data_IF_755345279397
#
_entry.id   IF_755345279397
#
_cell.length_a   1.000
_cell.length_b   1.000
_cell.length_c   1.000
_cell.angle_alpha   90.00
_cell.angle_beta   90.00
_cell.angle_gamma   90.00
#
_symmetry.space_group_name_H-M   'P 1'
#
loop_
_entity.id
_entity.type
_entity.pdbx_description
1 polymer ?
#
# COMPACT_ATOMS: atom_id res chain seq x y z
N UNK A 1 2.08 -9.21 2.71
CA UNK A 1 1.80 -8.59 1.62
C UNK A 1 1.10 -10.72 1.22
N UNK A 2 0.10 -10.07 0.52
CA UNK A 2 -1.22 -11.24 0.70
C UNK A 2 -1.64 -11.03 -1.36
N UNK A 3 -1.95 -11.63 -2.02
CA UNK A 3 -2.93 -11.69 -3.03
C UNK A 3 -2.94 -13.15 -3.56
N UNK A 4 -3.01 -12.80 -5.28
CA UNK A 4 -3.25 -14.22 -5.75
C UNK A 4 -1.98 -14.33 -7.01
N UNK A 5 -1.77 -14.94 -7.53
CA UNK A 5 -0.65 -15.51 -8.76
C UNK A 5 -1.83 -16.40 -10.00
N UNK A 6 -1.38 -16.43 -11.03
CA UNK A 6 -1.75 -17.34 -12.14
C UNK A 6 -0.52 -17.31 -12.97
N UNK A 7 -1.10 -18.11 -14.05
CA UNK A 7 -0.29 -18.46 -15.20
C UNK A 7 -1.59 -18.28 -16.53
N UNK A 8 -0.69 -18.27 -17.53
CA UNK A 8 -1.40 -18.13 -18.74
C UNK A 8 -1.06 -18.82 -19.88
N UNK A 9 -1.61 -19.73 -20.64
CA UNK A 9 -0.87 -20.11 -21.87
C UNK A 9 -1.38 -19.21 -23.29
N UNK A 10 -0.61 -19.20 -24.38
CA UNK A 10 -0.51 -18.06 -25.63
C UNK A 10 0.14 -16.88 -25.14
N UNK A 11 0.69 -16.12 -26.06
CA UNK A 11 0.88 -15.14 -25.96
C UNK A 11 2.76 -15.69 -25.71
N UNK A 12 3.45 -16.62 -26.32
CA UNK A 12 4.24 -16.91 -26.37
C UNK A 12 5.46 -16.12 -27.61
N UNK A 13 4.95 -16.21 -28.34
CA UNK A 13 5.14 -15.26 -29.51
C UNK A 13 5.31 -13.78 -29.33
N UNK A 14 4.98 -13.15 -27.94
CA UNK A 14 5.37 -11.66 -27.14
C UNK A 14 6.25 -11.69 -26.04
N UNK A 15 6.53 -10.75 -26.34
CA UNK A 15 7.57 -9.99 -25.21
C UNK A 15 7.84 -8.92 -25.18
N UNK A 16 7.73 -8.61 -23.53
CA UNK A 16 8.10 -6.77 -23.13
C UNK A 16 9.02 -6.05 -24.32
N UNK A 17 9.24 -4.81 -24.68
CA UNK A 17 10.59 -4.24 -24.59
C UNK A 17 10.30 -2.61 -24.16
N UNK A 18 11.17 -2.77 -23.69
CA UNK A 18 12.10 -1.38 -22.87
C UNK A 18 11.55 -1.51 -21.58
N UNK A 19 11.71 -0.27 -20.63
CA UNK A 19 10.94 -0.38 -19.43
C UNK A 19 9.61 -0.38 -19.54
N UNK A 20 8.30 -1.59 -19.06
CA UNK A 20 7.23 -0.97 -18.90
C UNK A 20 6.75 -0.53 -17.93
N UNK A 21 6.57 0.89 -17.71
CA UNK A 21 5.89 1.99 -16.37
C UNK A 21 4.48 1.52 -16.23
N UNK A 22 4.05 0.48 -17.01
CA UNK A 22 2.60 0.23 -16.60
C UNK A 22 2.41 -0.92 -15.52
N UNK A 23 1.56 -0.70 -14.61
CA UNK A 23 1.22 -1.99 -13.52
C UNK A 23 -0.07 -1.74 -13.81
N UNK A 24 -0.61 -3.10 -12.96
CA UNK A 24 -2.27 -2.66 -13.60
C UNK A 24 -2.75 -2.45 -11.74
N UNK A 25 -3.89 -1.79 -11.73
CA UNK A 25 -4.59 -1.16 -10.92
C UNK A 25 -5.76 -1.70 -10.76
N UNK A 26 -6.73 -2.66 -9.22
CA UNK A 26 -8.09 -2.29 -9.59
C UNK A 26 -8.38 -1.64 -8.21
N UNK A 27 -9.42 -0.69 -8.65
CA UNK A 27 -9.87 0.09 -7.84
C UNK A 27 -11.09 -0.52 -6.70
N UNK A 28 -11.12 -0.09 -5.31
CA UNK A 28 -11.92 -0.92 -4.56
C UNK A 28 -13.01 -1.41 -4.98
N UNK A 29 -13.53 -2.54 -4.77
CA UNK A 29 -14.96 -2.63 -5.33
C UNK A 29 -15.75 -3.49 -4.19
N UNK A 30 -15.27 -3.87 -2.91
CA UNK A 30 -16.00 -4.46 -1.61
C UNK A 30 -16.30 -3.15 -0.93
N UNK A 31 -17.71 -3.41 -0.14
CA UNK A 31 -18.61 -3.03 0.99
C UNK A 31 -18.71 -1.39 0.11
N UNK A 32 -19.09 -1.53 -1.41
CA UNK A 32 -19.54 -0.53 -1.98
C UNK A 32 -21.08 -0.49 -2.13
N UNK A 33 -22.45 0.93 -2.09
CA UNK A 33 -23.58 0.43 -2.22
C UNK A 33 -24.02 -0.17 -1.07
N UNK A 34 -24.24 -0.24 -0.33
CA UNK A 34 -24.73 -1.14 0.51
C UNK A 34 -24.52 -2.51 1.05
N UNK A 35 -23.02 -3.23 0.36
CA UNK A 35 -22.97 -3.92 0.13
C UNK A 35 -21.71 -4.44 1.86
N UNK A 36 -22.67 -5.42 2.92
CA UNK A 36 -22.25 -5.44 3.98
C UNK A 36 -21.20 -6.87 4.29
N UNK A 37 -20.04 -6.60 4.94
CA UNK A 37 -19.70 -7.78 5.31
C UNK A 37 -18.93 -7.83 6.52
N UNK A 38 -18.46 -8.69 7.32
CA UNK A 38 -17.67 -9.27 8.63
C UNK A 38 -16.51 -8.01 8.61
N UNK A 39 -16.28 -6.96 8.19
CA UNK A 39 -15.38 -5.88 8.34
C UNK A 39 -16.39 -4.60 7.48
N UNK A 40 -15.29 -3.44 7.92
CA UNK A 40 -16.10 -2.18 6.81
C UNK A 40 -14.82 -2.22 5.91
N UNK A 41 -15.16 -0.85 5.32
CA UNK A 41 -14.02 -0.56 3.97
C UNK A 41 -13.55 -1.60 3.56
N UNK A 42 -12.66 -1.57 2.13
CA UNK A 42 -12.78 -2.63 1.07
C UNK A 42 -10.82 -2.23 0.64
N UNK A 43 -10.93 -2.80 -0.54
CA UNK A 43 -9.77 -2.95 -1.04
C UNK A 43 -9.60 -3.09 -2.29
N UNK A 44 -8.40 -3.05 -3.05
CA UNK A 44 -8.04 -3.29 -3.99
C UNK A 44 -7.00 -3.52 -4.42
N UNK A 45 -6.41 -3.90 -5.84
CA UNK A 45 -5.61 -4.36 -6.01
C UNK A 45 -4.28 -3.71 -7.18
N UNK A 46 -2.81 -3.86 -6.76
CA UNK A 46 -1.84 -3.73 -7.26
C UNK A 46 -1.23 -5.06 -8.20
N UNK A 47 -0.61 -5.07 -9.09
CA UNK A 47 0.18 -6.21 -9.85
C UNK A 47 0.43 -5.78 -11.26
N UNK A 48 1.07 -6.87 -11.85
CA UNK A 48 1.26 -6.80 -13.36
C UNK A 48 1.54 -8.36 -13.63
N UNK A 49 1.97 -8.49 -15.57
CA UNK A 49 2.00 -9.64 -15.90
C UNK A 49 3.75 -9.49 -16.30
N UNK A 50 4.07 -10.91 -15.86
CA UNK A 50 5.80 -10.66 -16.41
C UNK A 50 6.04 -11.91 -17.09
N UNK A 51 7.04 -12.19 -18.02
CA UNK A 51 7.40 -13.49 -17.91
C UNK A 51 8.66 -14.19 -17.25
N UNK A 52 8.57 -14.88 -16.80
CA UNK A 52 9.47 -16.22 -16.22
C UNK A 52 10.80 -15.72 -16.69
N UNK A 53 12.14 -15.26 -15.43
CA UNK A 53 13.11 -14.94 -16.32
C UNK A 53 13.86 -15.98 -16.08
N UNK A 54 15.33 -15.94 -16.03
CA UNK A 54 16.19 -16.68 -15.83
C UNK A 54 16.81 -17.38 -14.74
N UNK A 55 15.98 -16.87 -13.22
CA UNK A 55 15.44 -17.82 -12.19
C UNK A 55 15.05 -18.78 -12.16
N UNK A 56 14.05 -19.38 -13.50
CA UNK A 56 13.33 -20.57 -13.00
C UNK A 56 14.51 -21.86 -13.30
N UNK A 57 13.95 -22.25 -11.55
CA UNK A 57 15.30 -23.76 -11.52
C UNK A 57 14.59 -24.71 -11.93
N UNK A 58 15.09 -24.72 -13.32
CA UNK A 58 14.80 -26.61 -13.65
C UNK A 58 16.35 -27.62 -12.94
N UNK A 59 15.34 -28.65 -12.08
CA UNK A 59 16.12 -28.95 -11.75
C UNK A 59 16.92 -30.46 -12.36
N UNK A 60 16.51 -30.17 -13.14
CA UNK A 60 16.71 -31.35 -14.42
C UNK A 60 17.86 -30.73 -15.57
N UNK A 61 18.24 -29.26 -15.72
CA UNK A 61 19.17 -28.69 -16.24
C UNK A 61 20.24 -27.72 -15.56
N UNK A 62 21.41 -28.94 -14.58
CA UNK A 62 21.40 -28.28 -13.44
C UNK A 62 23.03 -27.64 -13.92
N UNK A 63 23.68 -28.14 -15.11
CA UNK A 63 24.76 -27.30 -15.85
C UNK A 63 24.94 -27.67 -17.23
N UNK A 64 25.87 -26.44 -17.80
CA UNK A 64 26.04 -26.80 -19.53
C UNK A 64 25.37 -25.72 -20.17
N UNK A 65 25.72 -26.22 -21.55
CA UNK A 65 24.98 -25.57 -22.88
C UNK A 65 23.84 -25.21 -22.66
N UNK A 66 22.80 -26.59 -23.03
CA UNK A 66 21.32 -26.57 -22.59
C UNK A 66 20.76 -25.40 -21.53
N UNK A 67 21.04 -26.01 -20.45
CA UNK A 67 21.01 -24.88 -19.46
C UNK A 67 20.67 -23.60 -19.94
N UNK A 68 22.58 -23.13 -20.31
CA UNK A 68 22.36 -21.44 -20.91
C UNK A 68 21.45 -21.21 -22.49
N UNK A 69 21.39 -21.96 -23.29
CA UNK A 69 20.43 -21.65 -24.28
C UNK A 69 18.99 -21.65 -23.70
N UNK A 70 18.23 -22.74 -22.54
CA UNK A 70 17.10 -22.40 -22.02
C UNK A 70 16.97 -20.99 -21.52
N UNK A 71 18.39 -20.92 -20.69
CA UNK A 71 18.26 -19.31 -20.28
C UNK A 71 17.88 -18.58 -20.87
N UNK A 72 18.43 -18.72 -22.11
CA UNK A 72 18.13 -17.34 -23.20
C UNK A 72 16.63 -16.90 -24.00
N UNK A 73 16.19 -17.83 -23.45
CA UNK A 73 14.48 -18.26 -23.67
C UNK A 73 13.25 -17.66 -22.82
N UNK A 74 12.60 -16.60 -22.84
CA UNK A 74 11.85 -16.49 -21.86
C UNK A 74 10.47 -17.64 -21.43
N UNK A 75 10.37 -17.55 -20.31
CA UNK A 75 9.53 -18.71 -19.73
C UNK A 75 8.22 -18.18 -19.68
N UNK A 76 6.74 -19.02 -19.40
CA UNK A 76 5.84 -18.99 -19.46
C UNK A 76 5.00 -17.34 -18.84
N UNK A 77 4.12 -16.82 -19.14
CA UNK A 77 3.53 -15.84 -18.60
C UNK A 77 2.91 -16.01 -17.33
N UNK A 78 3.21 -15.26 -16.33
CA UNK A 78 2.50 -14.88 -15.06
C UNK A 78 1.65 -13.17 -14.46
N UNK A 79 1.23 -13.53 -13.77
CA UNK A 79 0.48 -12.20 -13.05
C UNK A 79 0.35 -12.58 -11.86
N UNK A 80 0.46 -11.35 -11.32
CA UNK A 80 0.14 -11.24 -9.37
C UNK A 80 -0.68 -10.24 -9.00
N UNK A 81 -1.58 -10.77 -8.38
CA UNK A 81 -2.32 -9.73 -7.79
C UNK A 81 -1.79 -9.02 -5.96
N UNK A 82 -1.32 -7.89 -5.69
CA UNK A 82 -0.85 -7.77 -4.32
C UNK A 82 -2.16 -6.84 -3.91
N UNK A 83 -2.45 -7.44 -2.71
CA UNK A 83 -3.77 -6.80 -2.24
C UNK A 83 -3.43 -5.42 -1.45
N UNK A 84 -4.18 -4.49 -1.10
CA UNK A 84 -3.86 -3.04 -0.72
C UNK A 84 -5.32 -3.30 0.01
N UNK A 85 -5.51 -2.82 1.25
CA UNK A 85 -6.87 -2.10 2.41
C UNK A 85 -6.26 -1.52 3.37
N UNK A 86 -7.39 -0.71 3.72
CA UNK A 86 -7.55 0.02 5.10
C UNK A 86 -7.12 -0.31 6.53
N UNK A 87 -5.93 -0.31 7.30
CA UNK A 87 -5.94 -0.18 8.67
C UNK A 87 -6.65 0.72 9.36
N UNK A 88 -7.85 0.13 10.27
CA UNK A 88 -8.64 1.36 10.61
C UNK A 88 -7.74 2.31 11.81
N UNK A 89 -8.44 3.71 12.02
CA UNK A 89 -7.55 4.52 12.50
C UNK A 89 -7.98 4.05 14.45
N UNK A 90 -7.05 3.35 14.80
CA UNK A 90 -7.00 2.51 16.30
C UNK A 90 -6.56 3.19 16.88
N UNK A 91 -7.23 4.23 18.13
CA UNK A 91 -6.23 4.97 19.12
C UNK A 91 -5.02 4.16 20.41
N UNK A 92 -5.04 3.13 20.05
CA UNK A 92 -3.99 2.02 20.29
C UNK A 92 -2.82 2.16 19.79
N UNK A 93 -3.14 2.01 18.53
CA UNK A 93 -2.10 1.97 17.33
C UNK A 93 -1.30 3.40 17.33
N UNK A 94 -0.19 3.52 18.27
CA UNK A 94 0.41 4.60 18.51
C UNK A 94 2.16 4.69 17.87
N UNK A 95 2.74 5.47 17.82
CA UNK A 95 4.38 5.99 17.97
C UNK A 95 4.54 6.94 19.03
N UNK A 96 5.63 6.39 19.74
CA UNK A 96 6.20 7.77 20.66
C UNK A 96 7.77 7.62 20.39
N UNK A 97 8.78 8.91 20.91
CA UNK A 97 9.98 8.21 21.30
C UNK A 97 10.00 7.65 22.32
N UNK A 98 11.22 6.81 22.14
CA UNK A 98 12.21 6.16 23.24
C UNK A 98 12.46 6.73 23.85
N UNK A 99 12.70 6.68 25.61
CA UNK A 99 13.42 7.53 26.77
C UNK A 99 14.87 6.94 27.06
N UNK A 100 14.92 5.86 25.99
CA UNK A 100 16.29 5.06 26.55
C UNK A 100 17.13 4.50 24.85
N UNK A 101 16.55 4.48 24.36
CA UNK A 101 17.15 4.33 22.52
C UNK A 101 17.47 5.07 22.14
N UNK A 102 18.77 5.87 21.40
CA UNK A 102 18.88 7.26 20.57
C UNK A 102 19.24 6.12 18.97
N UNK A 103 18.81 6.79 18.40
CA UNK A 103 19.20 6.66 17.12
C UNK A 103 21.09 6.48 16.50
N UNK A 104 21.47 6.86 15.46
CA UNK A 104 22.64 6.86 15.21
C UNK A 104 23.20 8.09 14.77
N UNK A 105 22.22 9.17 15.00
CA UNK A 105 22.38 10.89 15.22
C UNK A 105 21.94 11.22 16.73
N UNK A 106 22.10 10.25 17.67
CA UNK A 106 21.97 11.11 18.98
C UNK A 106 20.06 11.54 19.48
N UNK A 107 18.92 11.11 17.93
CA UNK A 107 17.68 11.50 18.26
C UNK A 107 16.96 10.17 19.12
N UNK A 108 15.86 10.34 19.26
CA UNK A 108 15.40 9.60 20.12
C UNK A 108 14.38 8.71 19.40
N UNK A 109 14.81 6.87 19.19
CA UNK A 109 14.27 6.02 18.87
C UNK A 109 12.76 6.04 18.25
N UNK A 110 12.21 6.19 17.74
CA UNK A 110 10.76 5.50 17.21
C UNK A 110 10.41 4.26 18.26
N UNK A 111 9.20 4.04 19.09
CA UNK A 111 8.99 2.95 19.50
C UNK A 111 7.84 3.09 18.66
N UNK A 112 6.86 2.29 17.95
CA UNK A 112 5.65 1.61 17.36
C UNK A 112 5.03 0.42 18.51
N UNK A 113 4.02 0.93 18.46
CA UNK A 113 3.44 0.13 19.23
C UNK A 113 1.47 -0.11 18.11
N UNK A 114 1.96 -1.29 17.80
CA UNK A 114 0.30 -1.58 16.57
C UNK A 114 0.40 -2.49 16.13
N UNK A 115 -0.77 -2.89 15.79
CA UNK A 115 -1.30 -4.27 15.30
C UNK A 115 -2.43 -4.20 14.15
N UNK A 116 -2.56 -5.31 13.83
CA UNK A 116 -3.76 -5.38 12.88
C UNK A 116 -4.78 -6.28 14.10
N UNK A 117 -6.18 -5.46 13.62
CA UNK A 117 -7.24 -6.18 14.30
C UNK A 117 -8.02 -7.09 13.29
N UNK A 118 -9.18 -7.44 13.70
CA UNK A 118 -10.14 -8.32 13.48
C UNK A 118 -11.09 -8.28 12.09
N UNK A 119 -10.88 -6.42 12.39
CA UNK A 119 -11.47 -5.99 11.06
C UNK A 119 -10.70 -6.49 9.25
N UNK A 120 -9.07 -6.40 9.70
CA UNK A 120 -8.21 -6.36 9.11
C UNK A 120 -8.05 -7.83 8.63
N UNK A 121 -7.99 -8.70 9.57
CA UNK A 121 -8.07 -10.09 9.70
C UNK A 121 -9.15 -10.85 8.97
N UNK A 122 -10.16 -10.06 8.84
CA UNK A 122 -11.27 -10.80 7.97
C UNK A 122 -11.08 -9.95 6.49
N UNK A 123 -11.14 -8.94 5.96
CA UNK A 123 -10.60 -8.17 5.10
C UNK A 123 -9.46 -8.80 4.48
N UNK A 124 -8.52 -9.44 4.92
CA UNK A 124 -7.11 -10.15 4.35
C UNK A 124 -8.07 -11.60 3.69
N UNK A 125 -8.78 -12.18 4.28
CA UNK A 125 -9.75 -13.72 4.17
C UNK A 125 -10.23 -13.42 2.42
N UNK A 126 -10.92 -12.03 2.37
CA UNK A 126 -11.72 -12.25 1.31
C UNK A 126 -10.43 -11.06 0.24
N UNK A 127 -9.42 -10.79 0.53
CA UNK A 127 -8.82 -10.16 -0.49
C UNK A 127 -7.79 -11.14 -1.03
N UNK A 128 -7.19 -12.65 -0.61
CA UNK A 128 -7.00 -13.70 -1.31
C UNK A 128 -7.82 -14.23 -1.86
N UNK A 129 -9.62 -15.15 -1.62
CA UNK A 129 -10.37 -15.06 -2.39
C UNK A 129 -10.69 -14.81 -3.66
N UNK A 130 -11.14 -13.18 -3.40
CA UNK A 130 -11.34 -12.52 -4.52
C UNK A 130 -10.44 -12.06 -5.71
N UNK A 131 -9.01 -12.00 -5.46
CA UNK A 131 -8.00 -12.40 -6.11
C UNK A 131 -8.20 -13.47 -7.01
N UNK A 132 -7.88 -14.47 -6.46
CA UNK A 132 -8.40 -16.02 -7.25
C UNK A 132 -9.21 -16.15 -7.49
N UNK A 133 -10.21 -15.87 -7.54
CA UNK A 133 -11.68 -15.94 -8.14
C UNK A 133 -11.45 -14.92 -9.69
N UNK A 134 -10.85 -13.83 -9.64
CA UNK A 134 -10.64 -12.88 -10.58
C UNK A 134 -9.92 -12.81 -11.89
N UNK A 135 -8.46 -13.94 -11.07
CA UNK A 135 -7.84 -14.82 -11.78
C UNK A 135 -8.39 -15.69 -12.62
N UNK A 136 -9.45 -16.89 -12.27
CA UNK A 136 -9.69 -18.04 -12.26
C UNK A 136 -10.81 -17.55 -13.32
N UNK A 137 -11.71 -16.53 -12.98
CA UNK A 137 -12.60 -16.33 -14.28
C UNK A 137 -12.08 -15.32 -15.70
N UNK A 138 -10.68 -14.72 -15.30
CA UNK A 138 -10.15 -14.16 -16.60
C UNK A 138 -9.45 -15.17 -17.36
N UNK A 139 -9.53 -16.26 -17.24
CA UNK A 139 -9.16 -17.44 -17.36
C UNK A 139 -7.42 -18.07 -17.42
N UNK A 140 -7.08 -17.62 -15.96
CA UNK A 140 -5.67 -18.13 -15.56
C UNK A 140 -5.63 -19.13 -15.07
N UNK A 141 -4.42 -19.86 -15.42
CA UNK A 141 -4.47 -21.24 -14.32
C UNK A 141 -3.13 -21.60 -13.72
N UNK A 142 -3.56 -22.33 -13.15
CA UNK A 142 -2.12 -22.55 -11.80
C UNK A 142 -2.46 -21.39 -10.56
N UNK A 143 -3.88 -21.05 -10.50
CA UNK A 143 -4.44 -19.99 -9.57
C UNK A 143 -4.03 -20.26 -8.15
N UNK A 144 -3.36 -19.53 -7.64
CA UNK A 144 -2.45 -19.60 -5.85
C UNK A 144 -2.69 -18.53 -5.35
N UNK A 145 -3.15 -18.52 -4.41
CA UNK A 145 -3.32 -17.25 -3.53
C UNK A 145 -1.99 -17.78 -2.46
N UNK A 146 -1.38 -16.35 -1.59
CA UNK A 146 -0.59 -16.53 -1.37
C UNK A 146 -0.88 -15.16 0.28
N UNK A 147 -0.10 -15.49 1.84
CA UNK A 147 -0.25 -14.96 2.45
C UNK A 147 1.14 -15.08 2.95
N UNK A 148 2.42 -13.99 2.79
CA UNK A 148 2.95 -13.61 3.34
C UNK A 148 3.30 -13.11 5.23
N UNK A 149 2.53 -13.09 5.53
CA UNK A 149 2.20 -12.27 7.24
C UNK A 149 2.07 -10.90 6.54
N UNK A 150 2.05 -10.08 8.22
CA UNK A 150 1.66 -8.93 7.53
C UNK A 150 2.49 -7.95 9.31
N UNK A 151 3.18 -6.81 8.58
CA UNK A 151 4.38 -6.20 9.66
C UNK A 151 3.77 -4.69 9.22
N UNK A 152 3.66 -3.50 10.28
CA UNK A 152 3.99 -2.37 10.31
C UNK A 152 5.23 -2.17 9.41
N UNK A 153 5.35 -0.65 8.48
CA UNK A 153 6.32 -0.47 7.70
C UNK A 153 6.14 -1.19 6.36
N UNK A 154 5.49 -1.78 5.99
CA UNK A 154 5.13 -3.00 4.37
C UNK A 154 5.09 -2.29 3.28
N UNK A 155 4.01 -1.37 4.17
CA UNK A 155 3.10 -1.20 3.00
C UNK A 155 3.94 0.54 2.54
N UNK A 156 4.93 1.35 3.28
CA UNK A 156 5.73 2.26 3.29
C UNK A 156 4.94 3.58 2.91
N UNK A 157 3.65 3.62 3.64
CA UNK A 157 1.73 4.77 3.77
C UNK A 157 1.90 4.81 4.85
N UNK A 158 2.88 4.91 5.92
CA UNK A 158 2.38 5.49 7.29
C UNK A 158 1.84 6.89 7.16
N UNK A 159 1.15 6.64 8.00
CA UNK A 159 -0.38 7.50 8.17
C UNK A 159 -0.96 7.92 9.06
N UNK A 160 -1.43 9.43 9.75
CA UNK A 160 -2.06 9.67 11.07
C UNK A 160 -1.25 9.78 12.76
N UNK A 161 0.11 10.39 11.93
CA UNK A 161 0.51 10.46 13.17
C UNK A 161 0.69 11.81 14.24
N UNK A 162 0.16 13.08 13.36
CA UNK A 162 -0.05 14.02 13.21
C UNK A 162 -1.73 14.11 12.92
N UNK A 163 -2.51 13.21 13.13
CA UNK A 163 -4.06 14.02 12.24
C UNK A 163 -4.60 14.90 11.92
N UNK A 164 -5.38 15.49 11.41
CA UNK A 164 -5.82 16.58 10.98
C UNK A 164 -7.08 16.21 12.12
N UNK A 165 -8.36 17.03 11.94
CA UNK A 165 -9.67 17.21 13.14
C UNK A 165 -10.22 18.40 12.94
N UNK A 166 -11.42 18.56 13.80
CA UNK A 166 -12.08 19.40 13.80
C UNK A 166 -12.11 20.12 15.05
N UNK A 167 -11.42 19.87 16.08
CA UNK A 167 -11.52 19.64 17.71
C UNK A 167 -9.99 19.76 18.18
N UNK A 168 -9.52 20.68 18.57
CA UNK A 168 -7.84 20.46 19.28
C UNK A 168 -7.64 19.65 19.94
N UNK A 169 -9.09 19.09 20.86
CA UNK A 169 -8.55 18.08 21.56
C UNK A 169 -9.09 16.37 21.00
N UNK A 170 -8.87 16.43 20.17
CA UNK A 170 -9.23 15.28 19.26
C UNK A 170 -8.12 14.81 18.15
N UNK A 171 -7.47 16.67 17.46
CA UNK A 171 -6.42 16.42 16.51
C UNK A 171 -5.41 17.17 17.05
N UNK A 172 -4.19 16.59 16.14
CA UNK A 172 -2.98 17.77 16.44
C UNK A 172 -2.80 18.60 15.37
N UNK A 173 -3.93 18.53 14.23
CA UNK A 173 -3.56 19.72 12.78
C UNK A 173 -5.33 19.73 13.03
N UNK A 174 -5.60 21.18 12.80
CA UNK A 174 -6.75 22.15 11.76
C UNK A 174 -7.17 20.87 10.43
N UNK A 175 -8.57 21.37 9.99
CA UNK A 175 -8.48 21.18 9.01
C UNK A 175 -7.66 21.94 7.56
N UNK A 176 -7.11 22.96 7.47
CA UNK A 176 -6.11 23.53 6.92
C UNK A 176 -4.37 22.78 7.52
N UNK A 177 -4.46 21.47 7.20
CA UNK A 177 -2.64 21.09 8.12
C UNK A 177 -2.25 22.22 9.15
N UNK A 178 -2.51 22.97 9.72
CA UNK A 178 -1.99 23.82 10.84
C UNK A 178 -2.07 23.29 12.15
N UNK A 179 -1.11 23.19 13.08
CA UNK A 179 -0.85 22.87 13.93
C UNK A 179 -2.00 23.97 15.07
N UNK A 180 -2.84 23.59 15.88
CA UNK A 180 -3.78 23.85 16.92
C UNK A 180 -2.37 25.27 17.76
N UNK A 181 -1.52 24.59 18.52
CA UNK A 181 -1.00 25.74 19.07
C UNK A 181 0.21 26.36 18.46
N UNK A 182 0.50 26.24 17.15
CA UNK A 182 1.83 27.25 16.63
C UNK A 182 0.99 27.44 15.18
N UNK A 183 0.57 28.53 14.97
CA UNK A 183 -0.45 28.95 13.92
C UNK A 183 0.78 28.79 12.60
N UNK A 184 1.89 29.30 12.89
CA UNK A 184 3.18 29.27 11.66
C UNK A 184 3.60 28.18 11.38
N UNK A 185 3.14 26.78 11.82
CA UNK A 185 3.55 25.40 11.85
C UNK A 185 2.45 24.47 11.06
N UNK A 186 2.49 24.02 9.89
CA UNK A 186 2.20 23.00 9.21
C UNK A 186 2.54 21.37 8.51
N UNK A 187 1.97 20.75 8.77
CA UNK A 187 2.23 19.17 8.56
C UNK A 187 1.34 18.62 7.38
N UNK A 188 1.80 18.40 6.17
CA UNK A 188 1.46 18.01 4.86
C UNK A 188 1.82 16.23 4.65
N UNK A 189 2.69 15.67 5.25
CA UNK A 189 2.22 14.36 4.48
C UNK A 189 1.63 13.19 5.18
N UNK A 190 1.86 12.10 5.33
CA UNK A 190 1.09 11.32 5.77
C UNK A 190 0.53 11.31 7.09
N UNK A 191 1.43 12.41 8.12
CA UNK A 191 1.20 11.94 9.54
C UNK A 191 -0.14 12.79 9.55
N UNK A 192 -0.61 14.08 8.70
CA UNK A 192 -1.81 14.76 8.76
C UNK A 192 -3.16 13.54 8.40
N UNK A 193 -2.97 12.31 8.13
CA UNK A 193 -4.19 11.83 7.41
C UNK A 193 -4.98 11.44 8.31
N UNK A 194 -6.58 11.19 8.20
CA UNK A 194 -7.29 10.97 9.33
C UNK A 194 -7.72 9.60 9.02
N UNK A 195 -7.71 8.95 8.16
CA UNK A 195 -8.16 7.40 7.95
C UNK A 195 -6.81 6.77 6.78
N UNK A 196 -6.48 6.00 6.49
CA UNK A 196 -6.19 4.92 5.32
C UNK A 196 -6.87 4.79 4.75
N UNK A 197 -6.45 4.28 3.03
CA UNK A 197 -7.18 3.90 2.02
C UNK A 197 -6.78 2.48 1.38
N UNK A 198 -7.54 2.06 0.79
CA UNK A 198 -6.85 1.45 -0.48
C UNK A 198 -5.91 1.37 -1.16
N UNK A 199 -5.90 2.90 -1.20
CA UNK A 199 -4.87 3.23 -2.73
C UNK A 199 -3.49 4.30 -2.21
N UNK A 200 -2.41 3.90 -2.94
CA UNK A 200 -1.77 4.67 -2.93
C UNK A 200 -1.80 6.48 -2.36
N UNK A 201 -1.40 6.62 -1.52
CA UNK A 201 -1.81 8.21 -0.42
C UNK A 201 -0.92 9.63 -1.32
N UNK A 202 -0.27 9.41 -1.91
CA UNK A 202 0.87 10.42 -2.25
C UNK A 202 0.39 11.71 -3.20
N UNK A 203 -0.58 11.21 -3.81
CA UNK A 203 -1.07 11.95 -5.04
C UNK A 203 -2.34 13.47 -3.76
N UNK A 204 -3.21 12.58 -2.74
CA UNK A 204 -3.37 13.30 -1.42
C UNK A 204 -3.00 13.72 -1.07
N UNK A 205 -1.37 13.46 -0.34
CA UNK A 205 -0.24 14.14 0.00
C UNK A 205 -0.41 15.57 -0.82
N UNK A 206 -0.09 15.43 -1.78
CA UNK A 206 0.49 16.51 -2.84
C UNK A 206 -0.84 17.62 -2.67
N UNK A 207 -2.06 17.44 -2.93
CA UNK A 207 -3.28 17.82 -2.92
C UNK A 207 -3.89 18.68 -1.55
N UNK A 208 -3.54 18.11 -0.28
CA UNK A 208 -3.49 18.86 1.08
C UNK A 208 -2.44 19.44 0.76
N UNK A 209 -0.93 19.23 0.73
CA UNK A 209 0.10 20.31 0.76
C UNK A 209 -0.51 21.55 -0.08
N UNK A 210 -0.71 21.41 -1.26
CA UNK A 210 -1.29 22.65 -2.11
C UNK A 210 -2.53 23.43 -1.53
N UNK A 211 -3.27 23.07 -0.97
CA UNK A 211 -4.09 23.73 -0.35
C UNK A 211 -3.77 24.17 1.28
N UNK A 212 -2.66 23.42 1.77
CA UNK A 212 -2.10 24.13 2.76
C UNK A 212 -1.74 25.30 2.74
N UNK A 213 -0.32 25.32 1.66
CA UNK A 213 0.26 26.22 1.53
C UNK A 213 -0.75 27.74 0.83
N UNK A 214 -1.32 27.16 0.20
CA UNK A 214 -2.85 28.07 -0.16
C UNK A 214 -3.26 28.92 1.20
N UNK A 215 -3.39 28.45 2.07
CA UNK A 215 -4.10 29.02 3.56
C UNK A 215 -2.70 29.79 4.12
N UNK A 216 -1.86 28.71 3.64
CA UNK A 216 -0.70 29.54 4.56
C UNK A 216 -0.23 31.08 3.89
N UNK A 217 -0.41 31.18 2.75
CA UNK A 217 0.12 32.25 2.12
C UNK A 217 -1.08 33.31 2.51
N UNK A 218 -2.00 32.82 2.40
CA UNK A 218 -3.69 34.37 2.65
C UNK A 218 -3.14 34.19 4.22
N UNK A 219 -3.28 33.26 5.20
CA UNK A 219 -3.02 33.86 6.60
C UNK A 219 -2.15 34.98 6.38
N UNK A 220 -1.13 34.72 5.78
CA UNK A 220 0.11 35.36 6.18
C UNK A 220 0.28 36.35 5.64
N UNK A 221 -0.51 37.12 4.93
CA UNK A 221 -1.09 38.17 3.97
C UNK A 221 -1.99 39.31 4.62
N UNK A 222 -2.42 38.44 5.53
CA UNK A 222 -3.30 38.73 6.64
C UNK A 222 -3.22 39.20 8.22
N UNK A 223 -1.61 38.66 8.70
CA UNK A 223 -1.26 39.04 9.07
C UNK A 223 -1.50 37.83 10.82
N UNK A 224 -2.25 36.75 10.21
CA UNK A 224 -3.05 35.57 11.74
C UNK A 224 -2.51 34.81 11.56
N UNK A 225 -1.19 34.24 11.37
CA UNK A 225 0.16 33.38 11.43
C UNK A 225 1.20 34.01 12.73
#
# INVERSE_FOLDING_TARGET
>A
RLGARGTIDGYEDKYYFGRRPTGLYIPRFRNLNGEKRDYVRGFGYQGGASRSGWSRDVAELNFGAPMKDALTQPGPWSIGFTAFGEILPYHDNHIRLSDTVKDKWGMEALVMSAEIKENEKNMRKDMMADAAEMLEVAGFKDVQTYDAGYTFGQGIHEMGTARMGRDPKTSVLNGNNQVWDAKNVFVTDGACMTSAAAQNPSLTYMALTARAANFAVEELKRQNL
#
